data_IF_131855068243
#
_entry.id   IF_131855068243
#
_cell.length_a   1.000
_cell.length_b   1.000
_cell.length_c   1.000
_cell.angle_alpha   90.00
_cell.angle_beta   90.00
_cell.angle_gamma   90.00
#
_symmetry.space_group_name_H-M   'P 1'
#
loop_
_entity.id
_entity.type
_entity.pdbx_description
1 polymer ?
#
# COMPACT_ATOMS: atom_id res chain seq x y z
N UNK A 1 -14.39 -0.39 -32.96
CA UNK A 1 -14.40 -1.99 -32.74
C UNK A 1 -13.69 -2.01 -31.88
N UNK A 2 -12.43 -1.80 -32.54
CA UNK A 2 -10.95 -1.88 -30.64
C UNK A 2 -11.40 -1.12 -29.65
N UNK A 3 -11.90 0.03 -29.33
CA UNK A 3 -11.73 0.20 -28.00
C UNK A 3 -12.77 -0.06 -27.26
N UNK A 4 -14.03 -0.85 -28.37
CA UNK A 4 -14.89 -1.45 -27.34
C UNK A 4 -14.45 -2.60 -26.54
N UNK A 5 -13.39 -2.75 -27.63
CA UNK A 5 -12.57 -4.90 -26.69
C UNK A 5 -12.17 -3.93 -25.84
N UNK A 6 -11.08 -3.29 -25.81
CA UNK A 6 -10.51 -2.73 -24.76
C UNK A 6 -11.08 -2.38 -23.32
N UNK A 7 -12.30 -1.36 -23.77
CA UNK A 7 -13.32 -1.55 -22.83
C UNK A 7 -13.73 -2.27 -21.84
N UNK A 8 -14.20 -3.58 -22.71
CA UNK A 8 -14.13 -4.63 -21.84
C UNK A 8 -13.56 -5.57 -21.65
N UNK A 9 -12.42 -5.67 -21.59
CA UNK A 9 -11.04 -6.17 -20.85
C UNK A 9 -10.59 -5.26 -19.87
N UNK A 10 -10.78 -4.02 -19.63
CA UNK A 10 -10.94 -3.06 -18.50
C UNK A 10 -11.77 -3.40 -17.88
N UNK A 11 -13.10 -3.55 -18.02
CA UNK A 11 -14.57 -3.72 -17.17
C UNK A 11 -13.65 -5.16 -16.51
N UNK A 12 -13.39 -6.14 -17.62
CA UNK A 12 -13.64 -7.49 -16.76
C UNK A 12 -12.68 -7.27 -15.24
N UNK A 13 -11.32 -6.48 -15.20
CA UNK A 13 -10.25 -6.66 -14.85
C UNK A 13 -10.41 -5.55 -13.46
N UNK A 14 -11.39 -4.11 -13.82
CA UNK A 14 -11.29 -3.37 -12.64
C UNK A 14 -12.67 -3.71 -11.59
N UNK A 15 -13.50 -4.35 -12.47
CA UNK A 15 -14.87 -4.05 -11.80
C UNK A 15 -15.51 -3.22 -12.07
N UNK A 16 -15.73 -1.86 -13.31
CA UNK A 16 -15.59 -1.34 -13.55
C UNK A 16 -16.68 -1.49 -14.58
N UNK A 17 -17.99 -1.01 -14.48
CA UNK A 17 -18.82 -0.70 -16.16
C UNK A 17 -18.15 -0.50 -17.41
N UNK A 18 -18.15 -0.78 -18.12
CA UNK A 18 -17.81 -0.43 -20.03
C UNK A 18 -18.23 0.70 -19.87
N UNK A 19 -19.75 1.29 -20.02
CA UNK A 19 -20.05 2.54 -19.53
C UNK A 19 -19.28 3.60 -19.38
N UNK A 20 -19.40 3.28 -17.96
CA UNK A 20 -18.13 4.23 -16.86
C UNK A 20 -16.98 4.35 -17.88
N UNK A 21 -15.66 3.42 -18.41
CA UNK A 21 -14.87 3.45 -18.92
C UNK A 21 -14.65 3.96 -19.90
N UNK A 22 -16.13 3.76 -21.06
CA UNK A 22 -16.11 4.75 -22.28
C UNK A 22 -16.11 5.93 -22.30
N UNK A 23 -16.93 6.32 -21.28
CA UNK A 23 -17.13 7.60 -20.85
C UNK A 23 -16.04 8.58 -20.49
N UNK A 24 -15.00 7.65 -20.23
CA UNK A 24 -13.61 8.52 -19.44
C UNK A 24 -12.60 8.24 -20.62
N UNK A 25 -12.88 7.69 -21.69
CA UNK A 25 -12.20 7.64 -22.83
C UNK A 25 -11.37 6.26 -22.48
N UNK A 26 -11.59 5.19 -21.80
CA UNK A 26 -9.97 4.46 -21.24
C UNK A 26 -9.45 5.03 -20.25
N UNK A 27 -9.70 5.98 -19.83
CA UNK A 27 -8.09 6.79 -18.74
C UNK A 27 -9.23 7.28 -17.35
N UNK A 28 -8.92 6.12 -16.58
CA UNK A 28 -9.87 6.13 -15.72
C UNK A 28 -9.08 6.98 -14.02
N UNK A 29 -9.55 7.72 -13.57
CA UNK A 29 -8.47 8.28 -12.48
C UNK A 29 -8.45 7.34 -11.32
N UNK A 30 -7.94 7.26 -10.52
CA UNK A 30 -7.91 6.59 -9.03
C UNK A 30 -9.06 7.07 -8.40
N UNK A 31 -9.19 7.95 -8.33
CA UNK A 31 -10.33 8.73 -7.55
C UNK A 31 -12.07 8.36 -7.84
N UNK A 32 -11.99 8.44 -9.50
CA UNK A 32 -13.33 7.55 -9.75
C UNK A 32 -13.12 6.09 -9.83
N UNK A 33 -11.92 5.14 -10.04
CA UNK A 33 -12.09 4.09 -9.50
C UNK A 33 -12.68 4.15 -8.29
N UNK A 34 -12.13 4.27 -6.62
CA UNK A 34 -12.59 4.16 -5.53
C UNK A 34 -14.20 4.86 -5.56
N UNK A 35 -15.00 5.47 -5.86
CA UNK A 35 -16.00 6.14 -5.85
C UNK A 35 -17.20 4.92 -6.67
N UNK A 36 -16.35 4.61 -7.91
CA UNK A 36 -17.55 4.11 -8.75
C UNK A 36 -17.88 2.43 -8.34
N UNK A 37 -16.61 1.78 -7.60
CA UNK A 37 -17.20 0.16 -7.30
C UNK A 37 -18.51 0.03 -6.60
N UNK A 38 -18.63 0.75 -6.16
CA UNK A 38 -20.37 0.10 -5.41
C UNK A 38 -21.35 1.52 -5.36
N UNK A 39 -21.09 2.30 -6.67
CA UNK A 39 -22.13 3.44 -6.51
C UNK A 39 -23.55 2.75 -6.75
N UNK A 40 -23.68 1.80 -7.12
CA UNK A 40 -24.89 1.42 -7.60
C UNK A 40 -25.50 0.90 -6.40
N UNK A 41 -24.99 1.00 -4.83
CA UNK A 41 -25.77 0.68 -3.86
C UNK A 41 -25.25 1.86 -2.73
N UNK A 42 -25.03 2.83 -3.20
CA UNK A 42 -24.84 4.18 -2.57
C UNK A 42 -23.56 4.01 -1.37
N UNK A 43 -22.79 3.48 -1.94
CA UNK A 43 -21.31 3.28 -1.16
C UNK A 43 -19.70 3.76 -1.76
N UNK A 44 -18.98 4.07 -1.35
CA UNK A 44 -17.64 4.09 -1.61
C UNK A 44 -16.71 3.01 -1.46
N UNK A 45 -15.67 2.85 -1.86
CA UNK A 45 -14.51 2.25 -1.26
C UNK A 45 -13.08 2.96 -0.49
N UNK A 46 -12.67 1.76 0.10
CA UNK A 46 -11.37 2.63 0.88
C UNK A 46 -10.06 2.90 0.11
N UNK A 47 -9.72 3.93 -0.14
CA UNK A 47 -8.22 3.91 -1.12
C UNK A 47 -7.21 3.46 -0.59
N UNK A 48 -6.81 3.51 0.79
CA UNK A 48 -5.81 2.30 1.70
C UNK A 48 -6.04 1.15 1.97
N UNK A 49 -7.62 0.94 2.47
CA UNK A 49 -8.26 -0.63 2.59
C UNK A 49 -9.57 -0.65 1.55
N UNK A 50 -9.55 -1.20 0.24
CA UNK A 50 -11.19 -1.27 -0.11
C UNK A 50 -12.12 -2.17 0.13
N UNK A 51 -11.66 -2.66 1.34
CA UNK A 51 -13.12 -3.49 2.38
C UNK A 51 -13.54 -2.27 2.85
N UNK A 52 -13.02 -1.73 3.46
CA UNK A 52 -13.71 -0.51 4.06
C UNK A 52 -14.83 -0.13 2.69
N UNK A 53 -16.06 0.39 3.64
CA UNK A 53 -17.23 0.92 2.88
C UNK A 53 -17.47 2.31 3.64
N UNK A 54 -17.42 2.98 2.56
CA UNK A 54 -17.76 5.02 3.00
C UNK A 54 -18.90 4.85 1.96
N UNK A 55 -19.46 6.11 2.77
CA UNK A 55 -21.04 6.94 2.50
C UNK A 55 -20.59 8.36 2.39
N UNK A 56 -20.76 8.69 0.61
CA UNK A 56 -21.03 10.01 0.56
C UNK A 56 -22.16 10.92 0.63
N UNK A 57 -22.21 12.55 0.28
CA UNK A 57 -22.80 13.43 0.34
C UNK A 57 -24.16 12.86 -0.59
N UNK A 58 -23.09 12.75 -1.49
CA UNK A 58 -23.96 12.44 -2.78
C UNK A 58 -23.63 11.07 -3.53
N UNK A 59 -24.37 10.00 -4.59
CA UNK A 59 -23.45 9.44 -5.08
C UNK A 59 -22.85 9.84 -6.45
N UNK A 60 -23.09 10.71 -6.97
CA UNK A 60 -22.57 11.67 -8.33
C UNK A 60 -21.24 12.15 -7.52
N UNK A 61 -20.59 12.88 -8.45
CA UNK A 61 -19.22 12.93 -8.93
C UNK A 61 -18.20 11.96 -9.26
N UNK A 62 -16.75 12.71 -9.17
CA UNK A 62 -15.54 11.85 -9.75
C UNK A 62 -14.51 11.39 -8.58
N UNK A 63 -15.01 11.78 -6.98
CA UNK A 63 -14.20 10.94 -5.99
C UNK A 63 -14.69 10.71 -4.70
N UNK A 64 -14.75 9.81 -3.63
CA UNK A 64 -15.39 9.52 -2.73
C UNK A 64 -14.61 11.20 -2.19
N UNK A 65 -15.80 11.35 -1.17
CA UNK A 65 -16.01 12.39 0.02
C UNK A 65 -14.37 12.50 0.87
N UNK A 66 -14.58 11.05 1.74
CA UNK A 66 -13.19 10.85 2.50
C UNK A 66 -12.86 9.45 2.17
N UNK A 67 -11.46 9.11 2.48
CA UNK A 67 -10.75 7.42 2.84
C UNK A 67 -11.72 7.36 4.29
N UNK A 68 -12.66 6.20 4.37
CA UNK A 68 -13.21 5.75 5.07
C UNK A 68 -12.50 4.75 6.29
N UNK A 69 -11.68 4.38 5.69
CA UNK A 69 -10.84 3.06 6.43
C UNK A 69 -9.54 4.73 6.81
N UNK A 70 -9.45 4.93 6.79
CA UNK A 70 -8.89 6.31 7.32
C UNK A 70 -9.48 7.02 8.55
N UNK A 71 -10.54 7.04 8.25
CA UNK A 71 -11.52 7.99 9.55
C UNK A 71 -11.67 6.66 10.64
N UNK A 72 -11.77 5.19 10.26
CA UNK A 72 -11.99 4.00 11.36
C UNK A 72 -10.63 4.11 11.56
N UNK A 73 -9.72 3.98 11.31
CA UNK A 73 -8.13 4.03 11.77
C UNK A 73 -7.75 5.07 12.97
N UNK A 74 -7.95 6.31 12.57
CA UNK A 74 -8.03 7.55 13.31
C UNK A 74 -9.03 7.65 14.68
N UNK A 75 -10.06 6.97 14.44
CA UNK A 75 -10.82 6.85 15.53
C UNK A 75 -10.62 5.60 16.61
N UNK A 76 -9.87 4.91 16.17
CA UNK A 76 -9.49 3.06 16.86
C UNK A 76 -8.17 3.57 17.63
N UNK A 77 -7.10 4.33 16.71
CA UNK A 77 -5.59 4.76 17.40
C UNK A 77 -5.26 5.80 18.34
N UNK A 78 -6.14 6.84 17.33
CA UNK A 78 -5.80 8.37 18.47
C UNK A 78 -5.90 8.30 19.73
N UNK A 79 -7.50 7.65 20.63
CA UNK A 79 -7.32 7.30 21.90
C UNK A 79 -6.60 6.79 22.72
N UNK A 80 -5.92 5.36 21.99
CA UNK A 80 -5.27 4.45 22.13
C UNK A 80 -3.33 5.11 23.03
N UNK A 81 -2.89 5.84 21.89
CA UNK A 81 -2.10 6.55 22.25
C UNK A 81 -1.70 7.31 23.05
N UNK A 82 -3.05 8.26 23.06
CA UNK A 82 -2.73 9.26 23.97
C UNK A 82 -2.95 8.56 25.58
N UNK A 83 -4.39 7.71 25.57
CA UNK A 83 -3.58 6.79 27.08
C UNK A 83 -2.80 6.21 27.37
N UNK A 84 -2.00 5.31 26.56
CA UNK A 84 -0.62 4.99 26.55
C UNK A 84 0.58 5.96 26.99
N UNK A 85 0.61 7.00 26.26
CA UNK A 85 1.59 7.70 26.19
C UNK A 85 1.69 8.47 27.90
N UNK A 86 0.33 8.98 28.23
CA UNK A 86 -0.14 9.45 29.32
C UNK A 86 0.01 8.61 30.58
N UNK A 87 -0.20 7.42 30.41
CA UNK A 87 -0.50 6.67 31.79
C UNK A 87 0.32 5.23 32.25
N UNK A 88 1.05 4.71 30.25
CA UNK A 88 1.80 4.04 30.95
C UNK A 88 3.27 4.52 30.72
N UNK A 89 3.67 5.43 29.98
CA UNK A 89 4.86 5.46 29.57
C UNK A 89 5.06 6.77 30.97
N UNK A 90 4.04 7.58 31.60
CA UNK A 90 4.23 8.09 32.47
C UNK A 90 4.12 9.88 31.88
N UNK A 91 4.38 10.41 30.51
CA UNK A 91 4.89 11.18 29.81
C UNK A 91 3.50 12.41 29.57
N UNK A 92 3.83 13.22 30.87
CA UNK A 92 2.28 14.24 30.69
C UNK A 92 2.59 15.50 30.23
N UNK A 93 2.14 15.78 29.05
CA UNK A 93 2.25 17.04 28.52
C UNK A 93 1.19 17.49 27.52
N UNK A 94 1.17 19.26 27.54
CA UNK A 94 0.04 19.51 27.16
C UNK A 94 -0.08 19.93 25.69
N UNK A 95 1.24 19.28 25.05
CA UNK A 95 1.45 19.28 23.31
C UNK A 95 0.39 17.88 22.73
N UNK A 96 -0.39 18.55 21.67
CA UNK A 96 -1.45 18.03 20.71
C UNK A 96 -0.54 16.55 20.07
N UNK A 97 -0.80 15.57 20.49
CA UNK A 97 -0.46 14.36 19.66
C UNK A 97 -1.02 14.20 18.01
N UNK A 98 -0.41 14.51 16.91
CA UNK A 98 -0.83 15.02 15.83
C UNK A 98 -0.28 13.17 15.26
N UNK A 99 -1.80 12.74 14.67
CA UNK A 99 -1.45 11.27 14.10
C UNK A 99 -1.09 11.61 12.53
N UNK A 100 -1.38 13.01 12.26
CA UNK A 100 -0.58 13.85 10.67
C UNK A 100 0.12 14.58 10.83
N UNK A 101 1.01 15.36 10.23
CA UNK A 101 1.73 16.32 10.50
C UNK A 101 1.37 17.30 9.51
N UNK A 102 1.54 18.72 9.33
CA UNK A 102 1.23 19.39 8.78
C UNK A 102 2.52 19.80 7.45
N UNK A 103 2.99 18.40 6.79
CA UNK A 103 3.99 18.57 6.24
C UNK A 103 3.96 19.37 5.05
N UNK A 104 2.65 19.63 4.12
CA UNK A 104 2.48 19.74 2.92
C UNK A 104 2.92 21.44 2.45
N UNK A 105 3.84 21.56 1.26
CA UNK A 105 3.87 20.79 0.33
C UNK A 105 5.45 19.95 1.14
N UNK A 106 5.16 19.01 0.50
CA UNK A 106 6.73 17.96 0.87
C UNK A 106 7.88 17.69 -0.35
N UNK A 107 8.63 17.91 -0.51
CA UNK A 107 9.49 18.15 -1.46
C UNK A 107 9.88 16.33 -2.59
N UNK A 108 9.52 16.48 -3.07
CA UNK A 108 9.55 15.28 -3.91
C UNK A 108 10.70 14.98 -5.33
N UNK A 109 10.95 16.26 -5.20
CA UNK A 109 11.86 16.29 -6.14
C UNK A 109 12.92 15.46 -6.16
N UNK A 110 13.86 14.77 -7.12
CA UNK A 110 15.25 14.09 -6.89
C UNK A 110 14.97 12.36 -6.43
N UNK A 111 13.74 11.71 -6.46
CA UNK A 111 13.30 10.74 -6.34
C UNK A 111 13.76 9.74 -6.85
N UNK A 112 14.95 9.03 -6.65
CA UNK A 112 15.52 7.68 -7.29
C UNK A 112 15.50 6.46 -6.38
N UNK A 113 14.82 6.22 -5.23
CA UNK A 113 14.54 5.39 -4.13
C UNK A 113 14.62 4.14 -5.14
N UNK A 114 14.05 3.58 -5.83
CA UNK A 114 14.46 2.41 -6.41
C UNK A 114 15.55 1.89 -6.66
N UNK A 115 16.21 3.32 -7.80
CA UNK A 115 17.85 2.95 -8.31
C UNK A 115 18.59 2.68 -7.29
N UNK A 116 18.51 3.87 -5.96
CA UNK A 116 19.20 4.01 -4.89
C UNK A 116 19.65 2.43 -4.53
N UNK A 117 18.62 1.73 -3.86
CA UNK A 117 18.20 0.21 -3.21
C UNK A 117 18.90 -0.55 -4.34
N UNK A 118 18.77 -0.38 -5.19
CA UNK A 118 18.87 -1.68 -6.94
C UNK A 118 20.85 -1.42 -6.56
N UNK A 119 21.64 -0.47 -6.53
CA UNK A 119 22.46 0.16 -5.98
C UNK A 119 23.16 -0.32 -4.72
N UNK A 120 22.89 -0.12 -4.29
CA UNK A 120 23.28 -0.84 -2.65
C UNK A 120 23.14 -2.11 -2.68
N UNK A 121 21.92 -3.07 -3.12
CA UNK A 121 22.00 -4.21 -3.34
C UNK A 121 23.08 -5.04 -4.49
N UNK A 122 23.29 -4.53 -5.30
CA UNK A 122 24.73 -4.57 -6.47
C UNK A 122 25.91 -4.59 -5.64
N UNK A 123 25.96 -3.64 -4.57
CA UNK A 123 27.83 -3.37 -4.11
C UNK A 123 27.44 -4.32 -2.70
N UNK A 124 26.23 -4.72 -2.12
CA UNK A 124 26.34 -5.46 -0.76
C UNK A 124 25.91 -6.63 -0.90
N UNK A 125 26.64 -7.82 -1.16
CA UNK A 125 26.08 -9.50 -1.42
C UNK A 125 24.97 -9.49 -0.15
N UNK A 126 25.17 -9.19 0.81
CA UNK A 126 24.29 -9.20 2.15
C UNK A 126 23.04 -8.62 2.36
N UNK A 127 23.03 -7.42 1.63
CA UNK A 127 21.62 -7.10 1.41
C UNK A 127 20.44 -7.53 1.00
N UNK A 128 19.55 -7.88 1.92
CA UNK A 128 18.17 -8.68 1.51
C UNK A 128 16.94 -7.80 1.11
N UNK A 129 16.08 -7.69 0.14
CA UNK A 129 14.92 -7.05 0.76
C UNK A 129 13.63 -7.90 0.56
N UNK A 130 12.60 -7.60 1.23
CA UNK A 130 11.39 -8.09 1.62
C UNK A 130 10.09 -7.31 1.40
N UNK A 131 9.45 -6.91 0.50
CA UNK A 131 8.23 -6.58 0.38
C UNK A 131 6.99 -7.29 0.49
N UNK A 132 6.10 -6.63 1.78
CA UNK A 132 5.78 -6.96 2.30
C UNK A 132 3.91 -6.26 1.67
N UNK A 133 2.30 -6.83 1.07
CA UNK A 133 1.91 -6.05 0.31
C UNK A 133 0.34 -6.56 0.69
N UNK A 134 -0.53 -5.36 0.73
CA UNK A 134 -1.89 -5.74 1.01
C UNK A 134 -2.73 -5.71 -0.65
N UNK A 135 -3.31 -6.79 -0.89
CA UNK A 135 -4.12 -7.27 -1.91
C UNK A 135 -5.16 -6.02 -2.17
N UNK A 136 -5.89 -5.20 -1.15
CA UNK A 136 -7.15 -4.97 -0.67
C UNK A 136 -5.92 -2.95 -1.01
N UNK A 137 -4.95 -2.62 -1.20
CA UNK A 137 -4.32 -1.33 -0.97
C UNK A 137 -4.22 -0.89 -2.33
N UNK A 138 -4.90 0.34 -2.62
CA UNK A 138 -4.95 1.16 -4.01
C UNK A 138 -4.16 2.63 -3.88
N UNK A 139 -3.64 2.30 -2.79
CA UNK A 139 -2.66 3.45 -2.70
C UNK A 139 -0.95 3.17 -3.03
N UNK A 140 -0.35 2.47 -2.63
CA UNK A 140 0.54 1.48 -2.82
C UNK A 140 0.22 0.10 -3.19
N UNK A 141 0.18 -0.03 -4.58
CA UNK A 141 -0.98 -1.66 -5.00
C UNK A 141 0.18 -2.57 -5.21
N UNK A 142 0.00 -3.29 -4.89
CA UNK A 142 0.78 -4.90 -5.44
C UNK A 142 1.35 -5.12 -6.83
N UNK A 143 0.76 -4.50 -7.30
CA UNK A 143 1.70 -4.86 -8.97
C UNK A 143 2.37 -3.92 -8.66
N UNK A 144 2.41 -2.06 -8.75
CA UNK A 144 3.50 -1.67 -8.82
C UNK A 144 4.18 -2.09 -7.70
N UNK A 145 4.36 -2.40 -6.52
CA UNK A 145 5.27 -3.30 -5.57
C UNK A 145 6.16 -4.85 -6.54
N UNK A 146 5.33 -5.34 -7.45
CA UNK A 146 6.30 -6.11 -8.01
C UNK A 146 6.73 -5.74 -9.29
N UNK A 147 6.25 -4.56 -10.24
CA UNK A 147 6.74 -4.18 -11.19
C UNK A 147 7.99 -3.24 -10.95
N UNK A 148 8.26 -2.94 -9.80
CA UNK A 148 9.12 -2.00 -9.37
C UNK A 148 10.68 -3.44 -8.90
N UNK A 149 10.22 -4.03 -8.53
CA UNK A 149 11.53 -5.51 -8.17
C UNK A 149 11.57 -5.57 -9.30
N UNK A 150 10.61 -5.97 -10.27
CA UNK A 150 11.26 -6.44 -11.77
C UNK A 150 12.29 -5.54 -12.79
N UNK A 151 11.45 -4.00 -12.60
CA UNK A 151 12.05 -3.11 -12.88
C UNK A 151 14.07 -2.94 -12.37
N UNK A 152 13.97 -2.79 -11.28
CA UNK A 152 14.93 -3.16 -9.53
C UNK A 152 16.18 -4.64 -10.61
N UNK A 153 15.85 -5.30 -11.21
CA UNK A 153 17.04 -6.21 -11.30
C UNK A 153 16.35 -6.87 -12.99
N UNK A 154 16.41 -5.87 -14.18
CA UNK A 154 16.50 -6.82 -15.21
C UNK A 154 17.10 -7.58 -15.92
N UNK A 155 18.80 -8.26 -15.33
CA UNK A 155 19.42 -9.08 -15.57
C UNK A 155 19.30 -10.42 -14.51
N UNK A 156 18.12 -10.22 -13.70
CA UNK A 156 17.75 -11.30 -12.65
C UNK A 156 19.11 -11.82 -11.54
N UNK A 157 19.70 -10.77 -11.62
CA UNK A 157 21.29 -11.37 -10.39
C UNK A 157 20.39 -11.01 -9.08
N UNK A 158 19.59 -10.19 -8.70
CA UNK A 158 18.93 -9.73 -7.50
C UNK A 158 17.98 -10.55 -6.77
N UNK A 159 17.70 -11.49 -7.79
CA UNK A 159 15.94 -12.46 -7.51
C UNK A 159 16.22 -13.41 -6.32
N UNK A 160 17.12 -14.01 -6.07
CA UNK A 160 17.07 -14.64 -4.94
C UNK A 160 17.46 -14.27 -3.76
N UNK A 161 17.73 -12.62 -3.53
CA UNK A 161 17.72 -12.07 -2.57
C UNK A 161 16.45 -10.68 -2.82
N UNK A 162 15.87 -11.28 -3.43
CA UNK A 162 14.09 -10.28 -3.49
C UNK A 162 13.32 -11.16 -2.93
N UNK A 163 12.17 -10.58 -2.23
CA UNK A 163 10.86 -11.80 -1.83
C UNK A 163 10.09 -10.41 -1.49
N UNK A 164 8.73 -10.98 -1.98
CA UNK A 164 7.70 -10.88 -1.91
C UNK A 164 6.37 -11.40 -1.29
N UNK A 165 5.86 -10.78 -0.04
CA UNK A 165 4.78 -11.21 0.03
C UNK A 165 2.97 -11.28 0.23
N UNK A 166 2.09 -11.56 -0.34
CA UNK A 166 1.16 -10.86 -0.34
C UNK A 166 0.17 -11.23 0.37
N UNK A 167 -0.60 -10.58 1.40
CA UNK A 167 -1.92 -10.56 2.53
C UNK A 167 -2.82 -10.20 1.75
N UNK A 168 -4.37 -10.67 2.18
CA UNK A 168 -6.26 -10.44 2.11
C UNK A 168 -6.28 -9.15 2.94
N UNK A 169 -5.18 -7.82 2.71
CA UNK A 169 -5.27 -6.74 3.40
C UNK A 169 -5.10 -5.29 2.90
N UNK A 170 -5.46 -4.45 3.48
CA UNK A 170 -5.19 -2.78 3.17
C UNK A 170 -3.74 -3.04 2.86
N UNK A 171 -3.86 -1.29 3.32
CA UNK A 171 -2.12 -0.76 3.39
C UNK A 171 -1.64 -1.25 4.68
N UNK A 172 -2.45 -0.70 5.99
CA UNK A 172 -2.05 -1.91 7.23
C UNK A 172 -2.42 -3.03 6.86
N UNK A 173 -1.86 -4.07 6.81
CA UNK A 173 -2.03 -5.09 6.55
C UNK A 173 -1.92 -6.03 8.02
N UNK A 174 -1.09 -5.58 9.26
CA UNK A 174 -1.72 -6.09 10.76
C UNK A 174 -2.27 -5.83 11.09
N UNK A 175 -3.40 -5.09 11.00
CA UNK A 175 -5.08 -4.68 11.47
C UNK A 175 -5.89 -6.18 11.37
N UNK A 176 -5.68 -6.84 10.39
CA UNK A 176 -5.97 -8.53 10.21
C UNK A 176 -5.36 -9.37 11.26
N UNK A 177 -5.90 -10.16 12.33
CA UNK A 177 -4.94 -10.46 12.75
C UNK A 177 -4.30 -12.11 12.27
N UNK A 178 -5.01 -12.80 11.21
CA UNK A 178 -4.32 -13.89 10.58
C UNK A 178 -2.84 -13.38 9.61
N UNK A 179 -2.97 -11.87 9.07
CA UNK A 179 -2.16 -11.54 8.16
C UNK A 179 -0.87 -10.91 9.22
N UNK A 180 -1.39 -10.44 10.22
CA UNK A 180 -0.65 -9.92 11.29
C UNK A 180 0.55 -11.26 11.64
N UNK A 181 -0.18 -12.24 11.98
CA UNK A 181 0.98 -13.60 12.32
C UNK A 181 1.30 -13.72 11.30
N UNK A 182 1.08 -14.37 10.01
CA UNK A 182 1.69 -14.70 9.15
C UNK A 182 2.65 -13.78 8.70
N UNK A 183 2.47 -12.37 8.84
CA UNK A 183 3.49 -11.73 8.42
C UNK A 183 4.70 -11.61 9.18
N UNK A 184 4.49 -11.86 10.52
CA UNK A 184 5.68 -11.76 11.78
C UNK A 184 5.83 -13.25 11.32
N UNK A 185 5.68 -14.04 10.93
CA UNK A 185 6.41 -15.23 10.59
C UNK A 185 7.31 -14.83 9.44
N UNK A 186 6.82 -14.81 8.66
CA UNK A 186 7.75 -14.19 7.03
C UNK A 186 8.88 -13.17 7.56
N UNK A 187 8.49 -12.39 8.22
CA UNK A 187 10.08 -11.54 8.69
C UNK A 187 10.84 -12.06 9.74
N UNK A 188 10.17 -13.12 10.35
CA UNK A 188 11.33 -13.89 11.06
C UNK A 188 11.87 -14.68 10.26
N UNK A 189 11.08 -15.32 9.23
CA UNK A 189 11.66 -16.41 8.37
C UNK A 189 13.03 -15.35 7.05
N UNK A 190 12.59 -14.56 6.92
CA UNK A 190 13.49 -13.25 6.25
C UNK A 190 14.75 -12.74 7.12
N UNK A 191 14.36 -12.85 7.94
CA UNK A 191 15.26 -12.20 9.08
C UNK A 191 16.63 -13.93 9.08
N UNK A 192 16.20 -14.75 9.54
CA UNK A 192 16.90 -16.42 9.56
C UNK A 192 17.69 -16.30 8.09
N UNK A 193 16.98 -15.88 6.63
CA UNK A 193 17.52 -15.59 5.65
C UNK A 193 18.64 -14.99 5.19
N UNK A 194 17.91 -13.72 5.37
CA UNK A 194 19.12 -12.85 5.59
C UNK A 194 20.64 -12.33 6.04
N UNK A 195 20.59 -12.89 7.56
CA UNK A 195 21.80 -12.69 8.52
C UNK A 195 22.37 -13.78 8.59
N UNK A 196 23.98 -13.66 7.81
CA UNK A 196 24.96 -14.32 7.32
C UNK A 196 25.02 -15.05 8.92
N UNK A 197 25.61 -15.84 8.92
CA UNK A 197 26.30 -16.56 10.08
C UNK A 197 26.95 -16.07 10.70
N UNK A 198 26.99 -15.89 11.69
CA UNK A 198 28.58 -15.36 12.67
C UNK A 198 29.46 -15.76 12.16
N UNK A 199 30.69 -14.94 11.76
CA UNK A 199 32.02 -15.08 10.79
C UNK A 199 32.19 -15.14 9.70
N UNK A 200 31.23 -15.07 8.70
CA UNK A 200 31.03 -15.03 7.47
C UNK A 200 31.53 -13.66 7.30
N UNK A 201 33.17 -13.84 6.39
CA UNK A 201 33.39 -12.73 5.70
C UNK A 201 32.68 -11.71 4.59
N UNK A 202 32.70 -10.59 4.20
CA UNK A 202 31.86 -9.99 3.54
C UNK A 202 32.78 -10.88 2.09
N UNK A 203 32.27 -11.60 0.84
CA UNK A 203 32.64 -11.53 -0.15
C UNK A 203 32.24 -10.58 -1.26
N UNK A 204 33.22 -10.38 -2.32
CA UNK A 204 32.26 -9.42 -3.23
C UNK A 204 32.60 -9.95 -4.69
#
# INVERSE_FOLDING_TARGET
AEKQKIAAKMAKYSGLSEKVIMQNNLDISTNLFWKELLRDKGFTVGRLDSRYKGIDKADAGEGPDYNAELTSWLHSFTPAINMYIRNELNYKTDLKYNMFGPVNPWDRSGDQTGENLRSAMAQNPYLHVLVQSGYYDGACDYFNAKYNMWQMDPSGKLKDRMSWEGYESGHMMYLRKPDLKMGNDHIREFIEKAVPKFGTPAKF
#
